data_IF_322882634196
#
_entry.id   IF_322882634196
#
_cell.length_a   1.000
_cell.length_b   1.000
_cell.length_c   1.000
_cell.angle_alpha   90.00
_cell.angle_beta   90.00
_cell.angle_gamma   90.00
#
_symmetry.space_group_name_H-M   'P 1'
#
loop_
_entity.id
_entity.type
_entity.pdbx_description
1 polymer ?
#
# COMPACT_ATOMS: atom_id res chain seq x y z
N UNK A 1 -22.72 -2.00 13.15
CA UNK A 1 -21.50 -2.31 11.61
C UNK A 1 -20.05 -3.06 12.27
N UNK A 2 -20.25 -4.24 13.15
CA UNK A 2 -18.90 -4.68 13.32
C UNK A 2 -18.49 -5.77 11.76
N UNK A 3 -19.06 -5.66 11.20
CA UNK A 3 -19.00 -6.95 10.38
C UNK A 3 -17.72 -7.01 9.32
N UNK A 4 -17.53 -5.54 8.75
CA UNK A 4 -16.53 -5.49 7.84
C UNK A 4 -15.39 -5.25 8.16
N UNK A 5 -15.51 -5.20 9.67
CA UNK A 5 -13.53 -5.52 10.16
C UNK A 5 -12.95 -6.71 10.12
N UNK A 6 -14.05 -7.74 10.49
CA UNK A 6 -13.36 -9.40 10.13
C UNK A 6 -13.08 -9.53 8.68
N UNK A 7 -14.20 -9.01 7.84
CA UNK A 7 -13.44 -9.58 6.25
C UNK A 7 -12.59 -8.93 5.99
N UNK A 8 -12.21 -7.19 6.13
CA UNK A 8 -10.96 -6.96 6.11
C UNK A 8 -9.58 -7.40 6.62
N UNK A 9 -9.53 -7.66 7.71
CA UNK A 9 -8.59 -8.47 8.31
C UNK A 9 -8.68 -9.89 7.64
N UNK A 10 -9.84 -10.93 7.18
CA UNK A 10 -9.28 -12.04 6.17
C UNK A 10 -8.80 -12.03 4.99
N UNK A 11 -9.37 -11.04 4.29
CA UNK A 11 -8.58 -10.00 2.99
C UNK A 11 -6.92 -9.85 3.38
N UNK A 12 -6.48 -9.45 4.50
CA UNK A 12 -5.11 -9.42 4.83
C UNK A 12 -4.53 -10.33 4.74
N UNK A 13 -5.30 -11.61 5.80
CA UNK A 13 -4.27 -12.67 6.05
C UNK A 13 -4.28 -13.88 4.33
N UNK A 14 -5.54 -13.96 4.25
CA UNK A 14 -5.43 -14.39 2.38
C UNK A 14 -3.96 -13.97 1.34
N UNK A 15 -4.30 -12.16 1.62
CA UNK A 15 -3.12 -11.56 0.78
C UNK A 15 -1.84 -12.50 1.24
N UNK A 16 -1.43 -12.82 2.09
CA UNK A 16 -0.06 -13.07 2.87
C UNK A 16 0.14 -14.62 2.00
N UNK A 17 -0.69 -15.16 2.06
CA UNK A 17 -0.57 -16.58 1.51
C UNK A 17 -0.41 -16.28 -0.57
N UNK A 18 -1.08 -15.71 -0.34
CA UNK A 18 -1.19 -15.17 -2.54
C UNK A 18 0.40 -14.33 -2.68
N UNK A 19 1.03 -14.07 -1.81
CA UNK A 19 2.17 -13.70 -2.13
C UNK A 19 3.49 -14.76 -1.50
N UNK A 20 3.32 -15.50 -0.57
CA UNK A 20 3.97 -16.84 -0.08
C UNK A 20 3.82 -17.62 -1.47
N UNK A 21 2.62 -18.08 -2.07
CA UNK A 21 2.50 -18.70 -3.72
C UNK A 21 3.07 -18.14 -4.83
N UNK A 22 3.12 -16.80 -5.06
CA UNK A 22 3.46 -16.37 -6.37
C UNK A 22 5.23 -16.50 -6.10
N UNK A 23 5.95 -15.94 -4.79
CA UNK A 23 7.14 -16.36 -4.36
C UNK A 23 7.48 -17.73 -5.15
N UNK A 24 6.84 -18.46 -4.48
CA UNK A 24 7.24 -19.89 -4.87
C UNK A 24 7.22 -20.13 -6.15
N UNK A 25 5.83 -19.71 -6.98
CA UNK A 25 5.45 -20.03 -8.26
C UNK A 25 6.87 -19.63 -8.93
N UNK A 26 7.29 -18.08 -8.77
CA UNK A 26 8.48 -17.50 -9.30
C UNK A 26 9.22 -18.43 -9.00
N UNK A 27 10.22 -18.86 -8.07
CA UNK A 27 11.49 -19.91 -7.74
C UNK A 27 11.10 -20.84 -8.43
N UNK A 28 10.10 -21.65 -8.10
CA UNK A 28 10.03 -22.96 -8.95
C UNK A 28 10.52 -22.60 -10.63
N UNK A 29 9.58 -21.23 -10.89
CA UNK A 29 9.62 -21.05 -12.74
C UNK A 29 11.09 -20.94 -12.73
N UNK A 30 11.84 -19.97 -12.32
CA UNK A 30 13.02 -19.95 -12.28
C UNK A 30 14.01 -21.14 -12.09
N UNK A 31 14.08 -21.91 -11.30
CA UNK A 31 14.68 -23.54 -11.08
C UNK A 31 14.77 -24.59 -12.09
N UNK A 32 13.58 -24.60 -12.81
CA UNK A 32 13.04 -25.78 -13.43
C UNK A 32 12.73 -25.22 -14.94
N UNK A 33 12.90 -23.88 -15.40
CA UNK A 33 13.07 -23.67 -16.94
C UNK A 33 13.79 -23.45 -17.19
N UNK A 34 15.22 -22.49 -16.95
CA UNK A 34 16.34 -22.13 -16.69
C UNK A 34 16.23 -20.64 -17.70
N UNK A 35 14.46 -20.30 -17.02
CA UNK A 35 14.48 -18.83 -17.79
C UNK A 35 15.33 -17.93 -17.19
N UNK A 36 15.67 -16.67 -17.95
CA UNK A 36 16.85 -16.14 -18.21
C UNK A 36 15.93 -14.89 -17.25
N UNK A 37 16.85 -13.97 -16.11
CA UNK A 37 16.57 -13.05 -15.01
C UNK A 37 15.67 -12.54 -16.04
N UNK A 38 16.34 -11.78 -17.13
CA UNK A 38 15.72 -10.00 -17.67
C UNK A 38 14.27 -10.45 -18.21
N UNK A 39 13.35 -11.69 -18.45
CA UNK A 39 12.35 -12.13 -19.12
C UNK A 39 11.30 -11.92 -17.90
N UNK A 40 11.87 -12.20 -16.39
CA UNK A 40 11.21 -12.18 -15.29
C UNK A 40 10.81 -10.78 -15.24
N UNK A 41 11.83 -9.99 -15.27
CA UNK A 41 11.98 -8.32 -14.83
C UNK A 41 11.04 -7.90 -16.29
N UNK A 42 11.55 -8.38 -17.20
CA UNK A 42 10.16 -7.56 -18.33
C UNK A 42 9.17 -7.40 -18.04
N UNK A 43 8.50 -9.29 -17.94
CA UNK A 43 7.05 -9.22 -17.18
C UNK A 43 6.57 -8.54 -16.36
N UNK A 44 7.34 -8.40 -14.82
CA UNK A 44 7.34 -7.78 -13.94
C UNK A 44 6.75 -6.28 -14.10
N UNK A 45 7.73 -6.01 -14.82
CA UNK A 45 7.50 -4.43 -15.33
C UNK A 45 6.15 -4.30 -16.16
N UNK A 46 6.24 -4.61 -17.12
CA UNK A 46 5.06 -4.62 -17.78
C UNK A 46 3.76 -4.89 -17.26
N UNK A 47 3.36 -5.71 -16.37
CA UNK A 47 2.51 -6.01 -15.48
C UNK A 47 2.00 -5.35 -14.30
N UNK A 48 3.46 -4.56 -13.96
CA UNK A 48 3.24 -3.38 -12.77
C UNK A 48 3.50 -1.82 -13.80
N UNK A 49 3.57 -1.55 -15.16
CA UNK A 49 2.42 -0.83 -15.48
C UNK A 49 1.32 -1.17 -15.82
N UNK A 50 1.22 -1.77 -15.89
CA UNK A 50 -0.61 -1.98 -16.66
C UNK A 50 -1.74 -2.13 -15.04
N UNK A 51 -1.21 -2.88 -14.26
CA UNK A 51 -2.14 -3.03 -12.52
C UNK A 51 -1.89 -1.56 -11.84
N UNK A 52 -0.57 -0.90 -12.22
CA UNK A 52 0.10 -0.21 -11.14
C UNK A 52 0.58 -0.59 -9.71
N UNK A 53 0.41 0.17 -8.71
CA UNK A 53 0.55 0.17 -7.05
C UNK A 53 0.25 -1.69 -6.62
N UNK A 54 -0.70 -1.72 -7.23
CA UNK A 54 -1.60 -2.81 -6.89
C UNK A 54 -0.43 -3.99 -6.87
N UNK A 55 -0.25 -4.23 -8.27
CA UNK A 55 0.90 -5.06 -8.23
C UNK A 55 1.83 -5.42 -7.30
N UNK A 56 3.38 -3.92 -7.73
CA UNK A 56 3.78 -4.00 -6.25
C UNK A 56 3.72 -4.88 -4.67
N UNK A 57 2.48 -4.39 -4.40
CA UNK A 57 1.68 -5.12 -2.92
C UNK A 57 1.13 -5.71 -3.10
N UNK A 58 0.63 -6.74 -4.02
CA UNK A 58 0.31 -7.91 -4.12
C UNK A 58 1.12 -9.56 -4.81
N UNK A 59 1.81 -9.19 -5.65
CA UNK A 59 2.95 -10.09 -6.65
C UNK A 59 4.59 -9.54 -5.87
N UNK A 60 4.87 -8.84 -5.36
CA UNK A 60 6.75 -8.41 -5.34
C UNK A 60 6.26 -8.89 -3.89
N UNK A 61 7.23 -10.10 -3.56
CA UNK A 61 7.81 -10.84 -2.83
C UNK A 61 8.81 -10.05 -1.73
N UNK A 62 9.13 -8.37 -2.17
CA UNK A 62 10.56 -7.86 -1.10
C UNK A 62 9.19 -6.92 -0.56
N UNK A 63 8.11 -6.91 -0.99
CA UNK A 63 7.03 -5.99 -0.32
C UNK A 63 6.06 -6.81 0.75
N UNK A 64 6.17 -8.17 0.69
CA UNK A 64 5.62 -8.91 1.66
C UNK A 64 6.73 -8.76 3.08
N UNK A 65 7.77 -9.04 2.57
CA UNK A 65 9.10 -8.99 3.92
C UNK A 65 9.05 -7.94 4.16
N UNK A 66 9.08 -6.46 3.99
CA UNK A 66 9.03 -5.54 5.17
C UNK A 66 7.98 -4.88 5.30
N UNK A 67 6.60 -5.35 5.25
CA UNK A 67 5.19 -5.81 5.76
C UNK A 67 5.40 -6.24 6.76
N UNK A 68 6.07 -7.62 6.81
CA UNK A 68 6.24 -8.39 7.60
C UNK A 68 6.78 -8.19 8.89
N UNK A 69 8.14 -7.48 8.63
CA UNK A 69 9.13 -6.01 9.37
C UNK A 69 8.19 -5.18 10.12
N UNK A 70 7.87 -4.25 9.52
CA UNK A 70 7.48 -3.12 10.08
C UNK A 70 5.61 -3.37 11.01
N UNK A 71 5.39 -4.80 10.56
CA UNK A 71 3.88 -5.03 11.48
C UNK A 71 4.64 -5.66 12.68
N UNK A 72 5.65 -6.43 12.65
CA UNK A 72 6.47 -7.05 14.11
C UNK A 72 7.33 -5.78 15.03
N UNK A 73 7.86 -4.75 14.09
CA UNK A 73 8.68 -3.34 14.46
C UNK A 73 7.65 -2.69 15.48
N UNK A 74 6.32 -2.85 15.61
CA UNK A 74 5.70 -2.14 16.82
C UNK A 74 5.56 -0.65 16.74
N UNK A 75 5.53 0.22 16.35
CA UNK A 75 5.21 1.80 15.84
C UNK A 75 6.58 2.39 16.34
N UNK A 76 7.42 1.91 15.68
CA UNK A 76 8.88 2.43 16.10
C UNK A 76 8.92 3.13 14.22
N UNK A 77 8.98 4.29 14.25
CA UNK A 77 9.09 5.03 13.20
C UNK A 77 10.65 4.57 12.31
N UNK A 78 11.54 4.52 12.79
CA UNK A 78 12.94 4.06 12.21
C UNK A 78 12.48 2.84 11.00
N UNK A 79 11.40 1.90 11.56
CA UNK A 79 11.06 0.77 10.51
C UNK A 79 9.97 1.44 9.58
N UNK A 80 9.24 2.42 9.91
CA UNK A 80 8.56 3.11 8.68
C UNK A 80 9.08 3.64 7.32
N UNK A 81 10.39 4.52 7.81
CA UNK A 81 11.15 5.13 7.10
C UNK A 81 11.71 4.23 5.98
N UNK A 82 12.37 3.24 6.41
CA UNK A 82 13.09 2.12 5.95
C UNK A 82 11.98 1.42 4.87
N UNK A 83 10.77 1.56 4.71
CA UNK A 83 10.01 0.96 3.96
C UNK A 83 10.15 2.29 2.62
N UNK A 84 9.96 3.59 3.09
CA UNK A 84 9.52 4.60 1.98
C UNK A 84 10.75 4.41 1.44
N UNK A 85 12.39 4.22 1.99
CA UNK A 85 13.36 3.96 1.11
C UNK A 85 13.68 2.87 -0.08
N UNK A 86 13.14 1.81 0.57
CA UNK A 86 13.31 0.53 -0.42
C UNK A 86 12.29 0.65 -1.52
N UNK A 87 11.11 1.60 -1.35
CA UNK A 87 10.29 2.17 -2.23
C UNK A 87 10.57 3.42 -3.65
N UNK A 88 11.83 3.92 -2.62
CA UNK A 88 12.43 4.82 -3.65
C UNK A 88 13.66 4.14 -4.35
N UNK A 89 14.13 3.16 -3.94
CA UNK A 89 15.10 2.27 -4.76
C UNK A 89 14.60 1.51 -5.51
N UNK A 90 13.39 1.59 -6.37
CA UNK A 90 12.90 0.30 -7.09
C UNK A 90 12.22 1.13 -8.21
N UNK A 91 12.93 1.25 -9.31
CA UNK A 91 12.43 1.57 -10.85
C UNK A 91 11.02 1.93 -11.20
N UNK A 92 10.17 0.42 -10.87
CA UNK A 92 8.89 0.27 -10.70
C UNK A 92 7.80 1.07 -9.87
N UNK A 93 8.57 1.41 -8.73
CA UNK A 93 7.81 2.15 -7.69
C UNK A 93 8.25 3.89 -8.16
N UNK A 94 9.01 3.96 -8.65
CA UNK A 94 9.18 5.65 -9.49
C UNK A 94 7.65 5.75 -10.63
N UNK A 95 7.73 4.87 -11.32
CA UNK A 95 6.53 4.81 -12.44
C UNK A 95 5.35 5.12 -11.85
N UNK A 96 5.25 4.30 -11.06
CA UNK A 96 4.08 4.23 -10.10
C UNK A 96 3.68 5.29 -9.53
N UNK A 97 4.59 5.89 -8.74
CA UNK A 97 4.55 6.84 -7.94
C UNK A 97 4.49 8.47 -8.69
N UNK A 98 4.79 8.05 -9.64
CA UNK A 98 4.39 8.98 -10.82
C UNK A 98 2.42 9.23 -11.42
N UNK A 99 2.62 7.95 -11.92
CA UNK A 99 1.05 7.71 -11.97
C UNK A 99 0.03 7.67 -10.60
N UNK A 100 0.75 7.74 -9.51
CA UNK A 100 -0.48 7.87 -8.12
C UNK A 100 -1.12 9.51 -8.55
N UNK A 101 -0.23 10.58 -8.70
CA UNK A 101 -0.76 11.83 -8.97
C UNK A 101 -2.26 11.85 -10.25
N UNK A 102 -2.04 10.84 -11.24
CA UNK A 102 -3.06 10.23 -11.93
C UNK A 102 -3.72 9.58 -11.89
N UNK A 103 -3.70 9.43 -10.77
CA UNK A 103 -4.39 7.76 -10.27
C UNK A 103 -6.50 8.05 -10.05
N UNK A 104 -6.79 7.23 -11.06
CA UNK A 104 -8.40 7.27 -11.07
C UNK A 104 -8.65 6.74 -9.43
N UNK A 105 -8.56 5.78 -8.86
CA UNK A 105 -8.33 5.82 -7.36
C UNK A 105 -8.06 6.96 -6.20
N UNK A 106 -9.23 7.75 -6.28
CA UNK A 106 -8.99 8.77 -5.31
C UNK A 106 -9.61 8.45 -3.52
N UNK A 107 -8.78 8.63 -2.68
CA UNK A 107 -9.61 8.67 -1.00
C UNK A 107 -10.56 9.76 -1.54
N UNK A 108 -12.00 9.52 -0.65
CA UNK A 108 -12.76 10.78 -0.44
C UNK A 108 -12.86 10.37 0.86
N UNK A 109 -12.84 11.39 1.95
CA UNK A 109 -13.68 11.46 2.97
C UNK A 109 -15.32 12.36 3.15
N UNK A 110 -15.87 11.86 3.68
CA UNK A 110 -17.30 12.25 3.90
C UNK A 110 -17.52 13.09 5.12
N UNK A 111 -17.27 14.61 4.96
CA UNK A 111 -17.30 14.83 6.14
C UNK A 111 -18.83 15.50 6.90
N UNK A 112 -19.42 14.50 6.57
CA UNK A 112 -21.18 14.45 7.43
C UNK A 112 -21.14 13.72 8.31
N UNK A 113 -19.97 12.63 7.65
CA UNK A 113 -20.06 11.46 8.99
C UNK A 113 -18.67 11.43 9.62
N UNK A 114 -17.86 12.49 9.23
CA UNK A 114 -16.67 12.63 10.09
C UNK A 114 -16.60 12.98 11.03
N UNK A 115 -16.53 12.61 12.37
CA UNK A 115 -16.11 12.94 13.37
C UNK A 115 -14.71 13.57 14.21
N UNK A 116 -13.99 13.96 13.06
CA UNK A 116 -12.57 14.26 13.48
C UNK A 116 -11.53 13.57 14.48
N UNK A 117 -12.33 12.68 14.47
CA UNK A 117 -11.59 11.38 15.64
C UNK A 117 -9.54 10.69 15.68
N UNK A 118 -9.56 11.42 13.97
CA UNK A 118 -7.97 10.89 14.19
C UNK A 118 -7.27 9.87 13.44
N UNK A 119 -8.33 8.35 13.77
CA UNK A 119 -7.52 7.46 14.02
C UNK A 119 -7.08 7.02 12.23
N UNK A 120 -7.36 7.43 11.38
CA UNK A 120 -7.11 7.62 10.12
C UNK A 120 -5.43 7.83 9.98
N UNK A 121 -5.01 8.95 10.05
CA UNK A 121 -4.01 9.69 10.45
C UNK A 121 -2.64 8.60 11.36
N UNK A 122 -3.58 8.19 12.31
CA UNK A 122 -2.25 7.23 13.35
C UNK A 122 -2.31 5.73 12.41
N UNK A 123 -3.05 5.57 11.88
CA UNK A 123 -3.17 4.43 11.05
C UNK A 123 -2.26 4.76 9.51
N UNK A 124 -2.04 5.83 8.88
CA UNK A 124 -1.63 5.71 7.94
C UNK A 124 -0.07 6.39 8.21
N UNK A 125 0.56 5.50 7.76
CA UNK A 125 2.06 5.65 7.62
C UNK A 125 3.06 7.12 7.31
N UNK A 126 2.13 7.52 6.22
CA UNK A 126 2.93 8.58 5.63
C UNK A 126 2.20 10.04 6.52
N UNK A 127 1.29 10.09 7.43
CA UNK A 127 0.43 10.71 8.41
C UNK A 127 1.15 10.98 9.11
N UNK A 128 1.86 9.77 9.78
CA UNK A 128 2.65 9.58 10.61
C UNK A 128 4.09 9.80 11.01
N UNK A 129 4.74 9.79 9.42
CA UNK A 129 6.13 10.05 9.23
C UNK A 129 6.26 11.91 9.06
N UNK A 130 4.92 12.86 8.41
CA UNK A 130 5.22 13.97 8.27
C UNK A 130 3.59 14.29 8.33
N UNK A 131 3.49 14.44 9.27
CA UNK A 131 2.41 14.72 10.50
C UNK A 131 1.84 16.24 9.97
N UNK A 132 2.79 17.35 9.98
CA UNK A 132 2.55 18.99 9.62
C UNK A 132 2.12 18.82 7.88
N UNK A 133 2.65 17.82 7.01
CA UNK A 133 2.32 18.24 5.38
C UNK A 133 0.91 17.13 5.07
N UNK A 134 0.82 16.09 5.97
CA UNK A 134 -0.10 15.15 5.16
C UNK A 134 -1.09 15.11 6.25
N UNK A 135 -2.68 14.96 6.14
CA UNK A 135 -3.66 14.37 7.04
C UNK A 135 -4.69 13.72 5.94
N UNK A 136 -5.84 12.96 6.73
CA UNK A 136 -6.84 12.31 5.76
C UNK A 136 -8.16 13.38 6.25
N UNK A 137 -7.57 13.86 7.36
CA UNK A 137 -9.13 14.19 8.41
C UNK A 137 -9.28 16.55 8.06
N UNK A 138 -7.39 16.80 8.51
CA UNK A 138 -7.69 18.02 8.17
C UNK A 138 -7.58 18.38 6.67
N UNK A 139 -8.50 19.91 6.52
CA UNK A 139 -8.45 20.57 5.49
C UNK A 139 -7.53 21.34 5.16
N UNK A 140 -6.61 21.66 5.55
CA UNK A 140 -5.21 22.75 5.83
C UNK A 140 -4.18 21.91 4.86
N UNK A 141 -4.42 20.42 4.81
CA UNK A 141 -2.95 19.26 4.79
C UNK A 141 -3.32 19.00 3.54
N UNK A 142 -2.05 18.48 3.16
CA UNK A 142 -2.47 17.26 1.73
C UNK A 142 -2.75 16.15 2.19
N UNK A 143 -3.57 15.47 1.08
CA UNK A 143 -3.99 13.92 1.28
C UNK A 143 -2.93 13.18 1.07
N UNK A 144 -2.33 12.06 1.90
CA UNK A 144 -1.47 11.20 1.65
C UNK A 144 -1.80 10.49 0.65
N UNK A 145 -2.51 10.17 -0.17
CA UNK A 145 -3.34 9.21 -1.04
C UNK A 145 -2.61 9.79 -2.12
N UNK A 146 -2.67 10.95 -2.47
CA UNK A 146 -1.67 11.44 -3.26
C UNK A 146 0.08 11.45 -3.40
N UNK A 147 0.43 11.34 -2.38
CA UNK A 147 1.86 11.20 -2.00
C UNK A 147 2.57 10.23 -2.79
N UNK A 148 4.19 10.75 -3.22
CA UNK A 148 4.69 9.55 -4.41
C UNK A 148 4.56 8.77 -3.31
N UNK A 149 5.10 8.35 -2.51
CA UNK A 149 5.31 7.21 -1.43
C UNK A 149 4.09 6.47 -1.02
N UNK A 150 2.98 7.01 -0.86
CA UNK A 150 1.71 6.12 -0.91
C UNK A 150 1.51 4.74 -1.72
N UNK A 151 1.40 4.00 -0.65
CA UNK A 151 1.64 2.39 -0.93
C UNK A 151 -0.14 2.11 -1.03
N UNK A 152 -0.90 2.77 -1.22
CA UNK A 152 -2.69 2.47 -0.94
C UNK A 152 -3.09 1.20 -0.38
N UNK A 153 -2.50 1.08 0.62
CA UNK A 153 -2.50 0.31 1.43
C UNK A 153 -4.06 -0.03 2.17
N UNK A 154 -4.96 1.03 2.19
CA UNK A 154 -6.18 1.19 2.68
C UNK A 154 -6.07 1.15 4.31
N UNK A 155 -5.01 1.27 5.18
CA UNK A 155 -4.84 0.95 6.14
C UNK A 155 -6.45 2.17 7.14
N UNK A 156 -5.97 2.85 6.65
CA UNK A 156 -6.75 4.42 7.15
C UNK A 156 -7.86 4.22 6.94
N UNK A 157 -9.15 3.85 6.04
CA UNK A 157 -10.19 3.18 5.44
C UNK A 157 -11.00 2.15 6.52
N UNK A 158 -9.77 0.76 6.66
CA UNK A 158 -9.95 -0.15 7.94
C UNK A 158 -9.87 0.22 9.31
N UNK A 159 -8.95 1.40 10.08
CA UNK A 159 -9.16 2.10 10.78
C UNK A 159 -10.74 3.22 11.58
N UNK A 160 -11.32 3.80 10.64
CA UNK A 160 -12.17 4.61 10.36
C UNK A 160 -13.19 4.07 11.25
N UNK A 161 -13.93 4.61 12.40
CA UNK A 161 -15.09 4.11 13.10
C UNK A 161 -16.35 4.00 12.35
N UNK A 162 -16.33 5.73 12.11
CA UNK A 162 -17.34 5.95 11.15
C UNK A 162 -17.97 5.64 9.15
N UNK A 163 -16.96 4.78 9.47
CA UNK A 163 -16.98 4.66 7.59
C UNK A 163 -16.83 5.71 6.68
N UNK A 164 -16.52 6.74 7.45
CA UNK A 164 -16.24 8.20 6.68
C UNK A 164 -15.12 8.51 5.11
N UNK A 165 -14.40 7.39 5.34
CA UNK A 165 -13.57 7.11 4.28
C UNK A 165 -13.98 5.38 3.12
N UNK A 166 -13.49 6.35 1.99
CA UNK A 166 -14.01 5.34 1.19
C UNK A 166 -13.20 5.30 0.14
N UNK A 167 -12.69 4.24 -1.37
CA UNK A 167 -12.57 4.68 -2.19
C UNK A 167 -13.11 5.06 -3.39
N UNK A 168 -13.08 6.33 -4.52
CA UNK A 168 -13.94 6.73 -5.37
C UNK A 168 -13.38 6.87 -6.78
N UNK A 169 -13.82 6.03 -7.36
CA UNK A 169 -13.10 5.95 -8.84
C UNK A 169 -12.71 7.19 -9.86
N UNK A 170 -13.91 8.20 -9.15
CA UNK A 170 -13.82 9.65 -10.11
C UNK A 170 -14.06 10.53 -8.77
#
# INVERSE_FOLDING_TARGET
MKGHRSITGLLIKQRRLAQLLSGITVFISISYLGIRLWWVLAAGTVTGIIFGKVFCRWLCPIGFLMELVTGLGGSDSKFQQLYQYHKLGCPIAWISGILNKVSIFKVRLDKESCNNCGLCDKACYISTLDAEKFSLFKKDLHQPDKAFTCSKCLAFVEACPSGSLHYSTR
#
